data_IF_667375105700
#
_entry.id   IF_667375105700
#
_cell.length_a   1.000
_cell.length_b   1.000
_cell.length_c   1.000
_cell.angle_alpha   90.00
_cell.angle_beta   90.00
_cell.angle_gamma   90.00
#
_symmetry.space_group_name_H-M   'P 1'
#
loop_
_entity.id
_entity.type
_entity.pdbx_description
1 polymer ?
#
# COMPACT_ATOMS: atom_id res chain seq x y z
N UNK A 1 5.17 9.82 9.24
CA UNK A 1 4.36 8.55 10.09
C UNK A 1 2.97 9.06 10.62
N UNK A 2 2.13 8.00 10.20
CA UNK A 2 0.73 8.45 10.51
C UNK A 2 0.64 8.12 12.24
N UNK A 3 0.59 8.99 12.94
CA UNK A 3 0.93 8.98 14.47
C UNK A 3 -0.18 6.99 15.28
N UNK A 4 -0.66 6.27 14.49
CA UNK A 4 -0.67 5.03 14.02
C UNK A 4 0.44 4.01 13.93
N UNK A 5 0.89 4.52 13.27
CA UNK A 5 2.26 3.55 12.82
C UNK A 5 3.31 2.98 14.00
N UNK A 6 2.77 4.05 15.04
CA UNK A 6 3.97 3.96 16.60
C UNK A 6 2.82 3.15 17.66
N UNK A 7 1.74 2.87 17.34
CA UNK A 7 0.83 1.80 18.58
C UNK A 7 1.27 0.54 18.36
N UNK A 8 1.34 -0.25 19.68
CA UNK A 8 1.94 -0.87 19.82
C UNK A 8 1.10 -2.47 19.61
N UNK A 9 -0.21 -2.05 19.66
CA UNK A 9 -0.72 -2.85 19.34
C UNK A 9 -1.61 -3.88 17.69
N UNK A 10 -0.35 -2.71 16.76
CA UNK A 10 -0.37 -2.72 15.40
C UNK A 10 0.73 -2.92 15.28
N UNK A 11 1.14 -3.94 14.88
CA UNK A 11 2.65 -4.26 14.27
C UNK A 11 2.45 -4.30 13.12
N UNK A 12 2.46 -2.69 12.62
CA UNK A 12 2.86 -2.71 11.51
C UNK A 12 4.20 -3.21 10.59
N UNK A 13 4.26 -3.65 9.31
CA UNK A 13 5.58 -4.29 8.97
C UNK A 13 6.69 -3.01 8.24
N UNK A 14 6.23 -2.00 7.93
CA UNK A 14 6.70 -0.88 7.60
C UNK A 14 6.79 0.22 8.39
N UNK A 15 8.18 0.98 8.40
CA UNK A 15 8.67 1.96 9.00
C UNK A 15 8.20 3.30 8.31
N UNK A 16 8.02 3.42 7.30
CA UNK A 16 8.33 4.54 6.33
C UNK A 16 7.09 4.90 5.60
N UNK A 17 6.68 6.06 5.57
CA UNK A 17 5.81 6.56 4.79
C UNK A 17 5.20 5.56 3.51
N UNK A 18 6.43 6.07 3.04
CA UNK A 18 6.69 5.46 1.44
C UNK A 18 6.95 4.30 1.06
N UNK A 19 6.76 3.50 1.99
CA UNK A 19 6.97 1.76 1.88
C UNK A 19 5.36 1.49 1.87
N UNK A 20 4.90 2.70 2.85
CA UNK A 20 3.25 2.01 2.99
C UNK A 20 2.34 2.64 1.81
N UNK A 21 3.12 3.53 1.13
CA UNK A 21 2.11 4.22 -0.02
C UNK A 21 2.40 3.48 -0.98
N UNK A 22 3.59 2.90 -1.32
CA UNK A 22 3.95 1.87 -2.64
C UNK A 22 3.22 0.53 -2.59
N UNK A 23 3.02 0.00 -0.95
CA UNK A 23 2.34 -1.06 -1.03
C UNK A 23 0.73 -1.02 -1.48
N UNK A 24 0.08 0.05 -1.16
CA UNK A 24 -1.66 0.44 -1.38
C UNK A 24 -1.54 0.63 -3.00
N UNK A 25 -0.60 1.35 -3.14
CA UNK A 25 -0.75 1.75 -4.93
C UNK A 25 -0.16 0.53 -5.74
N UNK A 26 0.80 -0.68 -5.33
CA UNK A 26 0.88 -1.74 -5.82
C UNK A 26 -0.55 -2.32 -5.97
N UNK A 27 -1.25 -2.73 -4.64
CA UNK A 27 -2.03 -3.77 -4.43
C UNK A 27 -3.32 -3.22 -5.83
N UNK A 28 -3.62 -1.54 -5.90
CA UNK A 28 -4.81 -1.02 -6.35
C UNK A 28 -3.99 -1.21 -7.62
N UNK A 29 -3.27 -1.83 -8.46
CA UNK A 29 -2.23 -1.64 -9.67
C UNK A 29 -2.55 -2.62 -9.75
N UNK A 30 -2.72 -4.01 -8.96
CA UNK A 30 -2.13 -5.43 -8.97
C UNK A 30 -0.77 -5.39 -9.83
N UNK A 31 -0.06 -4.90 -9.27
CA UNK A 31 1.37 -5.22 -9.77
C UNK A 31 2.72 -3.53 -9.32
N UNK A 32 3.42 -3.50 -9.64
CA UNK A 32 4.36 -2.71 -9.28
C UNK A 32 3.92 -1.23 -10.17
N UNK A 33 3.01 -0.34 -9.18
CA UNK A 33 2.63 0.76 -9.52
C UNK A 33 2.90 1.50 -10.61
N UNK A 34 4.17 1.97 -10.87
CA UNK A 34 5.06 2.75 -11.95
C UNK A 34 4.82 2.07 -12.61
N UNK A 35 4.49 1.06 -13.59
CA UNK A 35 4.10 0.54 -14.48
C UNK A 35 2.65 0.63 -14.89
N UNK A 36 1.96 1.24 -14.42
CA UNK A 36 0.68 1.50 -14.47
C UNK A 36 0.08 3.14 -14.35
N UNK A 37 0.95 3.76 -13.58
CA UNK A 37 0.83 5.52 -13.19
C UNK A 37 1.63 5.48 -13.83
N UNK A 38 1.70 7.16 -14.51
CA UNK A 38 3.05 8.20 -14.44
C UNK A 38 3.37 9.28 -12.65
N UNK A 39 4.08 9.50 -12.78
CA UNK A 39 4.73 10.00 -11.61
C UNK A 39 4.33 11.75 -11.90
N UNK A 40 3.72 11.83 -10.61
CA UNK A 40 3.56 11.65 -9.28
C UNK A 40 2.56 10.86 -9.07
N UNK A 41 2.58 9.67 -8.40
CA UNK A 41 0.64 8.65 -8.48
C UNK A 41 0.01 9.69 -8.02
N UNK A 42 -0.16 10.54 -6.90
CA UNK A 42 -1.20 11.12 -6.81
C UNK A 42 -1.87 12.27 -7.45
N UNK A 43 -1.52 12.64 -9.00
CA UNK A 43 -1.79 13.27 -9.76
C UNK A 43 -2.54 12.60 -10.86
N UNK A 44 -2.03 11.44 -11.11
CA UNK A 44 -1.86 10.05 -11.95
C UNK A 44 -3.00 9.00 -11.88
N UNK A 45 -3.95 8.90 -10.49
CA UNK A 45 -4.80 8.23 -10.12
C UNK A 45 -6.25 8.36 -11.05
N UNK A 46 -6.50 7.52 -11.42
CA UNK A 46 -8.00 7.76 -12.27
C UNK A 46 -9.02 7.73 -10.76
N UNK A 47 -10.10 8.47 -10.62
CA UNK A 47 -10.82 8.41 -9.35
C UNK A 47 -11.29 6.93 -9.05
N UNK A 48 -11.34 6.14 -9.75
CA UNK A 48 -11.70 4.58 -8.76
C UNK A 48 -10.46 3.88 -8.40
N UNK A 49 -9.42 4.58 -9.36
CA UNK A 49 -7.84 3.97 -7.96
C UNK A 49 -7.66 4.49 -7.10
N UNK A 50 -8.21 5.90 -6.81
CA UNK A 50 -7.59 6.91 -5.70
C UNK A 50 -9.50 6.60 -4.47
N UNK A 51 -10.15 5.95 -5.05
CA UNK A 51 -11.51 5.46 -4.41
C UNK A 51 -10.98 3.94 -4.04
N UNK A 52 -10.65 2.99 -4.50
CA UNK A 52 -10.38 1.44 -3.74
C UNK A 52 -8.69 2.09 -2.97
N UNK A 53 -8.14 2.91 -3.70
CA UNK A 53 -6.84 3.11 -2.32
C UNK A 53 -7.06 3.81 -0.85
N UNK A 54 -8.18 4.48 -0.46
CA UNK A 54 -9.00 4.36 0.62
C UNK A 54 -9.62 3.85 1.08
N UNK A 55 -10.23 2.63 -0.12
CA UNK A 55 -10.92 1.67 0.74
C UNK A 55 -10.28 1.00 1.09
N UNK A 56 -8.99 0.06 0.72
CA UNK A 56 -8.19 -0.65 0.82
C UNK A 56 -7.38 0.27 2.60
N UNK A 57 -6.88 1.44 2.36
CA UNK A 57 -6.52 1.77 4.03
C UNK A 57 -7.54 1.70 4.64
N UNK A 58 -8.79 2.34 4.80
CA UNK A 58 -9.68 1.62 5.60
C UNK A 58 -9.98 0.17 5.93
N UNK A 59 -9.56 -0.57 5.39
CA UNK A 59 -9.78 -2.28 5.13
C UNK A 59 -8.62 -2.73 6.13
N UNK A 60 -7.54 -2.06 5.92
CA UNK A 60 -6.26 -2.50 6.84
C UNK A 60 -6.31 -1.65 8.63
N UNK A 61 -7.44 -0.48 8.52
CA UNK A 61 -7.49 0.08 9.48
C UNK A 61 -8.49 -1.04 10.69
N UNK A 62 -9.67 -1.65 9.68
CA UNK A 62 -10.31 -2.24 10.25
C UNK A 62 -9.69 -3.87 10.71
N UNK A 63 -9.14 -4.41 10.06
CA UNK A 63 -8.32 -5.53 10.39
C UNK A 63 -8.67 -6.26 8.95
N UNK A 64 -9.61 -6.52 8.32
CA UNK A 64 -10.51 -6.50 7.11
C UNK A 64 -9.17 -7.21 6.18
N UNK A 65 -7.74 -6.81 5.86
CA UNK A 65 -6.90 -6.40 4.98
C UNK A 65 -5.82 -6.99 5.78
N UNK A 66 -4.59 -7.41 5.73
CA UNK A 66 -3.54 -7.53 6.32
C UNK A 66 -2.20 -7.14 5.56
N UNK A 67 -1.53 -5.78 6.39
CA UNK A 67 -0.77 -5.23 5.54
C UNK A 67 0.54 -6.22 5.07
N UNK A 68 0.93 -7.18 6.11
CA UNK A 68 2.46 -8.16 6.11
C UNK A 68 2.07 -8.79 4.36
N UNK A 69 0.85 -9.27 4.41
CA UNK A 69 0.20 -9.92 3.03
C UNK A 69 0.49 -9.24 1.74
N UNK A 70 0.24 -8.19 1.95
CA UNK A 70 -0.08 -6.94 0.62
C UNK A 70 1.64 -6.41 0.76
N UNK A 71 2.27 -6.15 1.57
CA UNK A 71 3.88 -6.41 1.03
C UNK A 71 4.26 -7.15 1.09
N UNK A 72 4.51 -8.27 1.20
CA UNK A 72 4.94 -9.40 0.74
C UNK A 72 4.72 -9.76 -1.18
N UNK A 73 3.27 -9.75 -1.21
CA UNK A 73 2.92 -9.54 -2.94
C UNK A 73 3.53 -8.58 -3.80
N UNK A 74 3.57 -7.48 -3.10
CA UNK A 74 4.67 -5.88 -3.34
C UNK A 74 6.11 -6.68 -3.86
N UNK A 75 6.56 -6.91 -2.48
CA UNK A 75 7.60 -7.43 -2.41
C UNK A 75 8.29 -8.68 -3.80
N UNK A 76 6.91 -9.88 -4.02
CA UNK A 76 7.56 -10.48 -4.89
C UNK A 76 7.17 -9.79 -6.46
N UNK A 77 6.15 -9.03 -6.91
CA UNK A 77 6.03 -8.08 -8.31
C UNK A 77 7.27 -7.41 -8.11
N UNK A 78 8.18 -7.13 -7.17
CA UNK A 78 9.41 -6.39 -7.87
C UNK A 78 10.71 -7.58 -7.46
N UNK A 79 10.50 -8.76 -7.91
CA UNK A 79 11.78 -9.64 -7.89
C UNK A 79 12.47 -10.12 -6.83
N UNK A 80 12.08 -9.07 -5.73
CA UNK A 80 12.47 -9.60 -4.46
C UNK A 80 11.90 -10.90 -3.82
N UNK A 81 13.44 -11.77 -3.76
CA UNK A 81 12.88 -13.43 -2.73
C UNK A 81 13.15 -12.77 -1.36
N UNK A 82 12.11 -13.08 -0.63
CA UNK A 82 12.07 -13.05 0.82
C UNK A 82 13.51 -13.90 0.94
#
# INVERSE_FOLDING_TARGET
>A
MPQMALSPEIQWPVKNDHCFQRIILDAVCNGTWYNYLERPAYKNLSYDQAFRAVQLCEDILAGRADLHDLNRQSLIWRGKKN
#
